data_IF_130259431177
#
_entry.id   IF_130259431177
#
_cell.length_a   1.000
_cell.length_b   1.000
_cell.length_c   1.000
_cell.angle_alpha   90.00
_cell.angle_beta   90.00
_cell.angle_gamma   90.00
#
_symmetry.space_group_name_H-M   'P 1'
#
loop_
_entity.id
_entity.type
_entity.pdbx_description
1 polymer ?
#
# COMPACT_ATOMS: atom_id res chain seq x y z
N UNK A 1 -23.25 -0.50 0.86
CA UNK A 1 -22.63 -0.31 -0.29
C UNK A 1 -21.27 -1.40 0.10
N UNK A 2 -21.08 -1.85 -1.41
CA UNK A 2 -19.59 -2.49 -1.24
C UNK A 2 -18.00 -2.19 -0.88
N UNK A 3 -17.44 -2.99 -0.86
CA UNK A 3 -16.22 -2.45 -0.48
C UNK A 3 -15.02 -3.33 -1.13
N UNK A 4 -14.02 -3.12 -1.15
CA UNK A 4 -13.42 -4.04 -2.21
C UNK A 4 -12.05 -3.82 -0.98
N UNK A 5 -11.20 -4.90 -1.20
CA UNK A 5 -9.83 -5.07 -0.36
C UNK A 5 -8.69 -5.39 -1.17
N UNK A 6 -7.75 -4.50 -1.06
CA UNK A 6 -6.56 -4.77 -1.85
C UNK A 6 -5.59 -4.97 -1.14
N UNK A 7 -4.45 -6.47 -1.40
CA UNK A 7 -3.49 -6.82 -0.73
C UNK A 7 -2.40 -6.26 -1.84
N UNK A 8 -1.40 -5.34 -1.13
CA UNK A 8 -0.53 -4.33 -1.90
C UNK A 8 0.90 -4.76 -1.52
N UNK A 9 1.67 -5.04 -1.98
CA UNK A 9 3.11 -4.92 -1.11
C UNK A 9 3.55 -3.62 -1.66
N UNK A 10 4.32 -3.22 -0.74
CA UNK A 10 5.05 -1.94 -1.19
C UNK A 10 6.90 -2.16 -1.03
N UNK A 11 7.14 -2.01 -1.81
CA UNK A 11 8.65 -1.98 -1.80
C UNK A 11 9.37 -0.78 -1.21
N UNK A 12 9.93 -0.44 -0.46
CA UNK A 12 10.73 0.72 -0.40
C UNK A 12 11.90 0.87 -1.17
N UNK A 13 12.69 2.41 -1.56
CA UNK A 13 13.82 2.37 -2.17
C UNK A 13 15.13 1.68 -2.13
N UNK A 14 15.22 1.32 -0.96
CA UNK A 14 16.56 1.50 0.19
C UNK A 14 16.16 0.67 0.73
N UNK A 15 17.25 -0.49 1.67
CA UNK A 15 17.49 -0.84 3.03
C UNK A 15 17.03 0.05 4.16
N UNK A 16 17.54 1.43 4.13
CA UNK A 16 17.63 2.45 5.00
C UNK A 16 16.24 3.08 5.39
N UNK A 17 14.78 2.69 4.31
CA UNK A 17 13.85 3.56 4.91
C UNK A 17 13.51 2.76 6.27
N UNK A 18 13.20 4.13 6.68
CA UNK A 18 11.86 3.81 8.40
C UNK A 18 10.79 3.18 7.87
N UNK A 19 10.50 1.90 8.29
CA UNK A 19 9.24 1.50 7.90
C UNK A 19 7.97 2.19 8.83
N UNK A 20 8.98 2.90 9.89
CA UNK A 20 7.76 2.67 10.78
C UNK A 20 7.24 4.39 9.99
N UNK A 21 7.92 5.06 10.12
CA UNK A 21 7.51 6.38 8.90
C UNK A 21 6.82 6.28 7.60
N UNK A 22 7.13 5.06 6.92
CA UNK A 22 6.93 4.94 5.22
C UNK A 22 5.46 4.31 5.74
N UNK A 23 4.95 3.63 6.76
CA UNK A 23 3.75 3.09 6.88
C UNK A 23 3.08 4.76 7.23
N UNK A 24 3.21 5.69 7.99
CA UNK A 24 2.75 6.97 7.99
C UNK A 24 2.58 7.72 6.76
N UNK A 25 3.77 7.26 5.73
CA UNK A 25 3.59 8.46 4.73
C UNK A 25 2.33 7.99 3.64
N UNK A 26 2.07 6.26 4.01
CA UNK A 26 1.03 5.55 2.78
C UNK A 26 0.16 6.06 3.60
N UNK A 27 -0.47 6.12 4.38
CA UNK A 27 -1.46 6.42 5.10
C UNK A 27 -2.33 7.91 4.84
N UNK A 28 -1.13 8.57 5.15
CA UNK A 28 -1.34 10.16 4.69
C UNK A 28 -1.89 10.54 2.81
N UNK A 29 -0.83 9.33 2.42
CA UNK A 29 -1.46 9.75 1.00
C UNK A 29 -2.32 9.36 0.11
N UNK A 30 -2.84 8.42 1.13
CA UNK A 30 -4.64 7.16 0.35
C UNK A 30 -5.57 8.26 -0.05
N UNK A 31 -6.36 8.10 -0.87
CA UNK A 31 -7.74 9.13 -1.32
C UNK A 31 -8.24 9.12 -0.48
N UNK A 32 -9.70 10.08 -0.13
CA UNK A 32 -10.45 9.38 1.36
C UNK A 32 -10.89 8.35 0.61
N UNK A 33 -12.13 8.33 2.04
CA UNK A 33 -12.57 7.10 2.24
C UNK A 33 -11.64 5.52 2.02
N UNK A 34 -10.46 5.68 2.20
CA UNK A 34 -9.75 4.85 1.88
C UNK A 34 -8.90 4.57 3.03
N UNK A 35 -8.69 3.24 3.29
CA UNK A 35 -7.62 3.00 4.78
C UNK A 35 -7.13 1.92 4.95
N UNK A 36 -6.05 1.83 5.76
CA UNK A 36 -5.10 0.66 5.84
C UNK A 36 -5.67 -0.47 7.26
N UNK A 37 -6.27 -1.55 6.75
CA UNK A 37 -6.75 -2.74 7.93
C UNK A 37 -5.82 -2.94 8.82
N UNK A 38 -4.41 -3.27 7.68
CA UNK A 38 -3.76 -4.16 8.29
C UNK A 38 -2.31 -3.58 7.39
N UNK A 39 -1.01 -3.70 8.44
CA UNK A 39 0.27 -3.95 7.76
C UNK A 39 0.93 -4.97 8.31
N UNK A 40 1.64 -5.94 7.27
CA UNK A 40 2.82 -6.58 7.81
C UNK A 40 3.74 -6.40 6.80
N UNK A 41 5.11 -6.93 7.23
CA UNK A 41 6.63 -6.57 6.91
C UNK A 41 6.69 -8.28 6.27
N UNK A 42 7.27 -8.14 5.23
CA UNK A 42 8.30 -9.20 4.37
C UNK A 42 9.07 -8.82 4.15
N UNK A 43 10.32 -9.64 4.75
CA UNK A 43 11.82 -9.65 4.41
C UNK A 43 11.72 -10.40 2.78
N UNK A 44 12.20 -9.40 2.19
CA UNK A 44 12.62 -10.14 0.55
C UNK A 44 14.05 -10.09 0.35
N UNK A 45 14.88 -10.28 -0.57
CA UNK A 45 16.20 -10.21 -0.64
C UNK A 45 16.95 -8.98 -0.25
N UNK A 46 18.56 -9.03 -0.06
CA UNK A 46 19.41 -8.40 0.19
C UNK A 46 18.86 -7.46 1.40
N UNK A 47 18.37 -8.00 2.41
CA UNK A 47 18.00 -7.09 3.40
C UNK A 47 16.70 -6.22 3.24
N UNK A 48 16.47 -5.99 2.11
CA UNK A 48 15.08 -5.19 1.77
C UNK A 48 13.67 -6.07 2.87
N UNK A 49 12.81 -5.24 3.01
CA UNK A 49 11.87 -5.71 3.58
C UNK A 49 10.62 -4.75 2.78
N UNK A 50 9.42 -6.09 2.98
CA UNK A 50 8.68 -5.19 1.82
C UNK A 50 7.55 -4.86 2.94
N UNK A 51 6.43 -3.92 3.18
CA UNK A 51 5.55 -3.53 3.98
C UNK A 51 4.29 -4.58 2.68
N UNK A 52 3.52 -5.38 3.12
CA UNK A 52 2.24 -5.51 2.89
C UNK A 52 0.99 -5.05 3.74
N UNK A 53 0.65 -4.31 3.01
CA UNK A 53 -0.59 -3.23 3.06
C UNK A 53 -1.72 -4.05 2.44
N UNK A 54 -3.10 -3.79 3.20
CA UNK A 54 -4.20 -4.71 3.09
C UNK A 54 -5.55 -3.16 3.45
N UNK A 55 -5.82 -2.66 2.39
CA UNK A 55 -6.52 -1.38 1.99
C UNK A 55 -7.51 -1.89 1.92
N UNK A 56 -8.55 -0.77 2.34
CA UNK A 56 -10.09 -0.95 2.36
C UNK A 56 -10.62 0.02 1.99
N UNK A 57 -11.09 0.16 0.68
CA UNK A 57 -11.71 1.31 -0.20
C UNK A 57 -13.39 0.89 -1.14
N UNK A 58 -13.89 2.24 -1.39
CA UNK A 58 -15.29 2.14 -1.83
C UNK A 58 -14.93 1.20 -3.46
N UNK A 59 -16.10 0.31 -3.42
CA UNK A 59 -16.22 -0.36 -4.68
C UNK A 59 -16.71 0.95 -6.09
N UNK A 60 -15.37 1.56 -6.74
CA UNK A 60 -16.14 2.06 -7.56
C UNK A 60 -14.96 2.80 -8.16
N UNK A 61 -15.53 3.15 -9.56
CA UNK A 61 -15.01 2.70 -11.11
C UNK A 61 -13.48 3.72 -10.79
N UNK A 62 -12.25 3.30 -10.97
CA UNK A 62 -10.81 4.05 -11.09
C UNK A 62 -10.50 4.18 -9.92
N UNK A 63 -11.25 3.47 -8.45
CA UNK A 63 -10.65 3.87 -7.39
C UNK A 63 -9.22 3.36 -7.41
N UNK A 64 -9.33 1.77 -7.71
CA UNK A 64 -8.15 1.26 -7.86
C UNK A 64 -6.62 2.44 -8.42
N UNK A 65 -6.79 2.35 -9.66
CA UNK A 65 -5.81 3.56 -9.84
C UNK A 65 -5.45 4.48 -8.95
N UNK A 66 -6.46 5.21 -8.67
CA UNK A 66 -6.31 6.07 -7.83
C UNK A 66 -5.46 6.26 -6.41
N UNK A 67 -5.54 4.74 -6.02
CA UNK A 67 -4.72 4.01 -4.61
C UNK A 67 -3.24 3.69 -5.26
N UNK A 68 -3.21 2.81 -6.37
CA UNK A 68 -2.16 2.66 -6.94
C UNK A 68 -1.18 4.42 -7.22
N UNK A 69 -1.63 5.33 -7.80
CA UNK A 69 -1.20 6.46 -8.02
C UNK A 69 -0.48 7.14 -6.41
N UNK A 70 -1.31 6.70 -5.69
CA UNK A 70 -0.60 7.56 -4.30
C UNK A 70 0.10 6.60 -3.60
N UNK A 71 0.14 6.00 -3.68
CA UNK A 71 1.24 5.00 -3.15
C UNK A 71 2.66 5.06 -3.86
N UNK A 72 2.60 5.02 -5.19
CA UNK A 72 4.05 5.18 -6.26
C UNK A 72 4.12 7.02 -5.79
N UNK A 73 3.24 8.09 -5.43
CA UNK A 73 3.61 8.98 -5.13
C UNK A 73 4.81 9.22 -3.91
N UNK A 74 4.38 8.27 -3.63
CA UNK A 74 4.85 8.72 -1.49
C UNK A 74 6.72 8.42 -2.06
N UNK A 75 7.48 9.46 -1.74
CA UNK A 75 8.90 9.76 -1.52
C UNK A 75 9.82 8.22 -1.53
N UNK A 76 9.60 7.67 -0.58
CA UNK A 76 9.99 6.00 -0.21
C UNK A 76 9.82 5.06 -0.98
N UNK A 77 8.73 5.15 -1.67
CA UNK A 77 8.49 3.93 -2.58
C UNK A 77 9.17 3.81 -3.31
N UNK A 78 9.50 2.61 -4.03
CA UNK A 78 10.36 2.08 -4.87
C UNK A 78 9.34 1.49 -6.31
N UNK A 79 8.70 0.60 -5.47
CA UNK A 79 7.89 0.18 -6.48
C UNK A 79 6.62 -0.87 -5.93
N UNK A 80 5.37 -1.07 -6.59
CA UNK A 80 4.41 -1.60 -5.77
C UNK A 80 3.86 -2.49 -6.29
N UNK A 81 3.22 -3.74 -5.71
CA UNK A 81 2.89 -5.27 -6.74
C UNK A 81 1.50 -4.96 -6.21
N UNK A 82 0.27 -5.12 -6.52
CA UNK A 82 -0.82 -5.57 -6.40
C UNK A 82 -1.20 -7.34 -6.52
N UNK A 83 -1.25 -7.76 -4.92
CA UNK A 83 -0.97 -9.35 -4.94
C UNK A 83 -2.36 -10.11 -5.05
N UNK A 84 -3.28 -9.38 -4.26
CA UNK A 84 -4.79 -10.05 -4.55
C UNK A 84 -5.72 -8.66 -4.30
N UNK A 85 -6.76 -8.74 -4.85
CA UNK A 85 -8.10 -8.19 -4.91
C UNK A 85 -9.25 -8.59 -4.69
N UNK A 86 -9.98 -8.67 -3.64
CA UNK A 86 -11.27 -9.22 -3.42
C UNK A 86 -12.48 -8.08 -3.08
N UNK A 87 -13.47 -8.36 -3.01
CA UNK A 87 -14.89 -7.86 -2.32
C UNK A 87 -14.51 -8.36 -0.77
N UNK A 88 -15.61 -7.00 0.44
CA UNK A 88 -15.46 -7.47 1.69
C UNK A 88 -17.18 -8.04 1.80
#
# INVERSE_FOLDING_TARGET
MAKVVAQIKIFPTETTVDLGGLRKKVEKALPPETSVARFDEEPIAFGLVALVARIIMPEEEGRMDKVEEALKSVEDVGEIQVVNVWRS
#
